data_IF_194282378982
#
_entry.id   IF_194282378982
#
_cell.length_a   1.000
_cell.length_b   1.000
_cell.length_c   1.000
_cell.angle_alpha   90.00
_cell.angle_beta   90.00
_cell.angle_gamma   90.00
#
_symmetry.space_group_name_H-M   'P 1'
#
loop_
_entity.id
_entity.type
_entity.pdbx_description
1 polymer ?
#
# COMPACT_ATOMS: atom_id res chain seq x y z
N UNK A 1 64.96 1.03 -11.09
CA UNK A 1 63.87 -0.05 -10.27
C UNK A 1 63.18 0.77 -8.99
N UNK A 2 61.74 1.32 -9.43
CA UNK A 2 61.11 2.43 -8.47
C UNK A 2 59.40 1.57 -8.45
N UNK A 3 58.97 0.45 -8.16
CA UNK A 3 57.87 0.53 -7.97
C UNK A 3 57.33 1.15 -6.50
N UNK A 4 56.82 2.38 -6.99
CA UNK A 4 55.63 2.95 -6.22
C UNK A 4 54.49 2.61 -6.05
N UNK A 5 54.07 1.78 -5.58
CA UNK A 5 52.73 1.12 -4.95
C UNK A 5 51.75 2.75 -4.85
N UNK A 6 51.24 2.88 -5.16
CA UNK A 6 50.10 3.83 -5.35
C UNK A 6 49.41 3.51 -4.16
N UNK A 7 48.97 3.63 -3.17
CA UNK A 7 48.00 3.67 -2.33
C UNK A 7 46.68 3.86 -2.75
N UNK A 8 46.11 3.14 -3.03
CA UNK A 8 44.57 3.00 -3.44
C UNK A 8 43.70 3.47 -2.19
N UNK A 9 43.32 5.01 -2.58
CA UNK A 9 42.62 5.93 -1.65
C UNK A 9 41.18 5.32 -1.82
N UNK A 10 40.56 5.04 -0.98
CA UNK A 10 38.66 4.77 -1.17
C UNK A 10 38.24 5.66 -0.90
N UNK A 11 38.15 7.21 -1.10
CA UNK A 11 37.71 8.33 -0.30
C UNK A 11 37.03 8.75 -1.39
N UNK A 12 37.16 9.13 -2.49
CA UNK A 12 36.47 9.79 -3.43
C UNK A 12 35.55 9.49 -4.84
N UNK A 13 34.41 8.59 -4.80
CA UNK A 13 33.54 9.39 -5.34
C UNK A 13 32.39 8.73 -4.97
N UNK A 14 31.60 8.57 -3.81
CA UNK A 14 30.76 7.69 -3.31
C UNK A 14 29.17 8.29 -4.29
N UNK A 15 28.63 7.71 -4.73
CA UNK A 15 27.30 7.67 -4.78
C UNK A 15 25.65 8.20 -4.17
N UNK A 16 25.50 8.91 -4.52
CA UNK A 16 24.03 8.95 -3.75
C UNK A 16 23.03 8.92 -4.38
N UNK A 17 22.07 7.68 -4.24
CA UNK A 17 21.35 6.90 -5.04
C UNK A 17 19.73 7.18 -4.43
N UNK A 18 18.85 7.65 -4.89
CA UNK A 18 17.32 7.53 -4.80
C UNK A 18 16.96 6.40 -5.54
N UNK A 19 16.14 5.85 -4.85
CA UNK A 19 15.27 4.66 -5.55
C UNK A 19 14.16 4.68 -6.29
N UNK A 20 14.04 4.55 -7.38
CA UNK A 20 13.07 4.91 -8.19
C UNK A 20 12.21 3.45 -9.01
N UNK A 21 10.86 3.42 -8.53
CA UNK A 21 10.03 2.10 -8.22
C UNK A 21 9.44 1.38 -10.00
N UNK A 22 10.21 2.10 -10.92
CA UNK A 22 10.05 1.73 -12.29
C UNK A 22 10.98 0.38 -12.40
N UNK A 23 10.56 -0.60 -13.09
CA UNK A 23 11.37 -1.81 -13.73
C UNK A 23 12.28 -1.68 -15.22
N UNK A 24 11.58 -0.22 -15.87
CA UNK A 24 11.50 0.12 -17.45
C UNK A 24 11.96 1.05 -17.44
N UNK A 25 13.20 1.56 -17.94
CA UNK A 25 13.43 2.93 -18.25
C UNK A 25 14.96 2.80 -18.69
N UNK A 26 15.55 3.65 -19.26
CA UNK A 26 17.00 4.04 -19.06
C UNK A 26 17.68 4.50 -17.98
N UNK A 27 18.63 3.51 -17.69
CA UNK A 27 19.44 3.69 -16.69
C UNK A 27 20.72 4.80 -16.88
N UNK A 28 20.54 5.83 -15.90
CA UNK A 28 21.06 7.24 -16.37
C UNK A 28 22.66 6.94 -15.86
N UNK A 29 23.08 7.43 -17.13
CA UNK A 29 24.55 8.02 -16.81
C UNK A 29 25.16 8.05 -15.54
N UNK A 30 25.92 7.15 -15.18
CA UNK A 30 26.41 7.44 -13.69
C UNK A 30 27.39 8.27 -13.61
N UNK A 31 27.73 9.34 -13.05
CA UNK A 31 28.52 10.54 -12.88
C UNK A 31 29.12 10.69 -11.35
N UNK A 32 30.03 10.11 -11.27
CA UNK A 32 30.26 10.60 -9.55
C UNK A 32 30.80 12.21 -9.32
N UNK A 33 30.57 12.68 -8.30
CA UNK A 33 29.76 12.36 -7.23
C UNK A 33 28.46 12.67 -7.60
N UNK A 34 27.55 13.14 -8.49
CA UNK A 34 25.98 13.35 -8.57
C UNK A 34 25.16 12.17 -8.39
N UNK A 35 24.09 12.88 -7.79
CA UNK A 35 22.97 12.11 -7.60
C UNK A 35 22.86 11.32 -8.45
N UNK A 36 22.09 10.07 -8.40
CA UNK A 36 21.18 9.25 -9.71
C UNK A 36 20.32 8.41 -9.01
N UNK A 37 19.03 8.26 -9.66
CA UNK A 37 17.96 7.72 -9.57
C UNK A 37 17.68 6.31 -10.07
N UNK A 38 18.24 5.11 -9.17
CA UNK A 38 18.29 4.09 -9.31
C UNK A 38 17.17 3.03 -8.99
N UNK A 39 16.79 1.76 -9.73
CA UNK A 39 16.40 0.59 -9.19
C UNK A 39 16.66 0.40 -8.13
N UNK A 40 15.90 -0.35 -6.89
CA UNK A 40 16.60 -0.62 -5.71
C UNK A 40 17.44 -1.81 -5.65
N UNK A 41 16.94 -2.47 -6.74
CA UNK A 41 17.99 -3.57 -6.85
C UNK A 41 19.65 -3.57 -7.80
N UNK A 42 19.67 -2.50 -8.38
CA UNK A 42 20.88 -2.35 -8.73
C UNK A 42 21.67 -1.33 -7.34
N UNK A 43 20.67 -0.07 -6.66
CA UNK A 43 21.51 0.39 -5.98
C UNK A 43 22.07 -0.60 -4.10
N UNK A 44 21.35 -1.21 -4.28
CA UNK A 44 21.91 -2.49 -3.24
C UNK A 44 23.06 -3.30 -3.88
N UNK A 45 22.95 -3.44 -5.26
CA UNK A 45 24.25 -4.57 -5.76
C UNK A 45 25.13 -3.33 -5.64
N UNK A 46 25.62 -2.20 -6.27
CA UNK A 46 26.50 -0.90 -6.17
C UNK A 46 27.25 -1.15 -4.90
N UNK A 47 26.22 -0.96 -3.36
CA UNK A 47 26.25 -0.88 -1.94
C UNK A 47 27.21 -1.71 -1.70
N UNK A 48 26.70 -3.40 -1.75
CA UNK A 48 27.66 -4.45 -1.73
C UNK A 48 28.33 -4.54 -2.70
N UNK A 49 29.17 -3.81 -3.60
CA UNK A 49 30.30 -3.48 -4.26
C UNK A 49 31.42 -2.34 -3.28
N UNK A 50 30.56 -1.66 -2.92
CA UNK A 50 31.13 -1.08 -1.90
C UNK A 50 31.22 0.63 -2.77
N UNK A 51 30.07 0.73 -3.72
CA UNK A 51 30.70 1.35 -4.87
C UNK A 51 29.67 2.81 -5.29
N UNK A 52 28.44 2.65 -3.99
CA UNK A 52 27.80 3.73 -3.50
C UNK A 52 27.48 3.66 -2.35
N UNK A 53 26.60 4.74 -1.81
CA UNK A 53 25.83 5.10 -0.50
C UNK A 53 24.78 5.19 -1.46
N UNK A 54 23.67 4.28 -0.26
CA UNK A 54 21.77 5.04 -0.10
C UNK A 54 21.45 6.08 0.54
N UNK A 55 20.66 6.94 0.24
CA UNK A 55 20.01 8.09 0.66
C UNK A 55 18.59 7.21 0.75
N UNK A 56 18.50 7.18 2.33
CA UNK A 56 17.51 6.79 2.86
C UNK A 56 16.01 7.88 2.81
N UNK A 57 15.09 7.03 2.33
CA UNK A 57 14.33 7.89 1.68
C UNK A 57 13.29 8.67 3.17
N UNK A 58 12.96 9.77 3.04
CA UNK A 58 12.37 10.65 3.92
C UNK A 58 11.66 10.17 4.84
N UNK A 59 10.56 9.12 4.29
CA UNK A 59 9.28 8.49 5.53
C UNK A 59 10.34 7.64 6.14
N UNK A 60 10.98 6.83 6.06
CA UNK A 60 12.19 5.96 6.91
C UNK A 60 12.71 6.33 8.22
N UNK A 61 13.28 7.87 7.63
CA UNK A 61 13.46 8.82 8.93
C UNK A 61 12.33 8.14 10.71
N UNK A 62 13.21 8.39 11.40
CA UNK A 62 12.98 8.18 13.09
C UNK A 62 11.71 9.01 13.05
N UNK A 63 11.80 10.22 13.44
CA UNK A 63 10.63 10.97 13.58
C UNK A 63 9.74 11.06 12.62
N UNK A 64 9.77 10.14 11.12
CA UNK A 64 8.76 10.62 10.14
C UNK A 64 7.84 9.07 10.95
N UNK A 65 8.77 8.19 11.31
CA UNK A 65 7.84 6.53 11.61
C UNK A 65 7.28 7.22 13.02
N UNK A 66 7.57 7.64 14.01
CA UNK A 66 7.46 8.02 15.06
C UNK A 66 6.04 8.88 15.13
N UNK A 67 5.86 9.93 14.02
CA UNK A 67 4.66 10.90 13.53
C UNK A 67 3.88 10.17 13.17
N UNK A 68 3.77 9.04 12.24
CA UNK A 68 3.17 7.80 11.78
C UNK A 68 2.40 7.08 12.82
N UNK A 69 3.10 6.58 13.59
CA UNK A 69 2.76 5.83 14.34
C UNK A 69 1.95 6.39 15.80
N UNK A 70 2.31 7.76 16.40
CA UNK A 70 1.40 8.73 17.09
C UNK A 70 0.27 9.13 16.14
N UNK A 71 0.13 9.37 14.91
CA UNK A 71 -0.96 9.91 14.16
C UNK A 71 -1.85 8.37 14.35
N UNK A 72 -1.75 7.14 13.87
CA UNK A 72 -2.24 6.07 13.75
C UNK A 72 -2.78 5.55 15.63
N UNK A 73 -2.38 6.01 16.34
CA UNK A 73 -2.64 5.46 18.07
C UNK A 73 -3.51 6.51 18.42
N UNK A 74 -3.08 7.98 18.32
CA UNK A 74 -3.37 8.95 19.31
C UNK A 74 -4.24 9.91 18.47
N UNK A 75 -4.01 10.07 17.21
CA UNK A 75 -4.89 11.26 16.10
C UNK A 75 -6.25 10.46 15.59
N UNK A 76 -6.02 9.04 14.47
CA UNK A 76 -6.87 8.54 14.25
C UNK A 76 -6.60 6.95 14.11
N UNK A 77 -7.06 6.52 15.65
CA UNK A 77 -7.38 5.36 15.62
C UNK A 77 -7.81 4.19 14.82
N UNK A 78 -8.88 4.31 14.06
CA UNK A 78 -10.01 4.01 13.02
C UNK A 78 -9.17 4.06 11.63
N UNK A 79 -8.10 4.58 11.31
CA UNK A 79 -7.53 4.71 10.30
C UNK A 79 -6.34 4.27 9.97
N UNK A 80 -5.93 3.72 9.06
CA UNK A 80 -4.54 3.95 8.54
C UNK A 80 -3.78 5.25 7.99
N UNK A 81 -2.64 5.55 7.77
CA UNK A 81 -1.99 6.43 7.20
C UNK A 81 -2.46 6.88 5.72
N UNK A 82 -2.78 8.05 5.37
CA UNK A 82 -3.04 8.22 3.78
C UNK A 82 -1.74 8.00 2.99
N UNK A 83 -1.83 7.19 2.19
CA UNK A 83 -1.22 6.98 1.35
C UNK A 83 -0.49 8.31 0.27
N UNK A 84 0.76 8.36 -0.23
CA UNK A 84 1.18 9.51 -0.17
C UNK A 84 0.52 9.95 -1.79
N UNK A 85 0.75 10.97 -1.90
CA UNK A 85 -0.47 11.98 -3.11
C UNK A 85 0.21 11.46 -4.20
N UNK A 86 -0.88 11.78 -4.97
CA UNK A 86 -0.62 11.67 -6.72
C UNK A 86 0.43 12.31 -7.45
N UNK A 87 1.08 12.37 -7.86
CA UNK A 87 2.06 13.30 -8.71
C UNK A 87 0.96 14.36 -9.47
N UNK A 88 1.23 15.68 -8.88
CA UNK A 88 0.53 16.76 -9.88
C UNK A 88 1.67 17.53 -10.23
N UNK A 89 1.51 18.03 -12.05
CA UNK A 89 1.96 18.52 -12.63
C UNK A 89 1.37 19.97 -13.15
N UNK A 90 2.16 20.99 -12.78
CA UNK A 90 1.40 22.24 -13.30
C UNK A 90 1.37 22.50 -14.33
N UNK A 91 0.58 22.81 -15.23
CA UNK A 91 0.46 23.33 -16.79
C UNK A 91 0.91 24.59 -16.74
N UNK A 92 1.51 25.17 -17.73
CA UNK A 92 1.84 26.40 -18.03
C UNK A 92 1.10 27.63 -18.15
N UNK A 93 -0.46 27.07 -17.94
CA UNK A 93 -1.43 27.97 -17.25
C UNK A 93 -1.54 28.17 -16.08
N UNK A 94 -0.87 27.23 -15.01
CA UNK A 94 -1.29 27.36 -13.31
C UNK A 94 -2.56 26.49 -13.06
N UNK A 95 -2.87 25.67 -14.05
CA UNK A 95 -3.45 23.97 -13.24
C UNK A 95 -2.76 23.15 -12.91
N UNK A 96 -3.33 22.59 -11.89
CA UNK A 96 -2.46 21.34 -11.54
C UNK A 96 -3.26 20.19 -11.99
N UNK A 97 -2.86 19.45 -12.78
CA UNK A 97 -3.17 18.28 -13.42
C UNK A 97 -2.68 16.90 -12.39
N UNK A 98 -3.88 15.91 -12.23
CA UNK A 98 -2.93 14.77 -12.12
C UNK A 98 -2.44 13.95 -12.49
N UNK A 99 -1.27 13.23 -12.62
CA UNK A 99 -0.52 12.29 -13.49
C UNK A 99 -1.20 11.07 -14.42
N UNK A 100 -2.76 11.04 -13.82
CA UNK A 100 -3.52 9.84 -14.63
C UNK A 100 -4.90 11.00 -15.52
N UNK A 101 -4.79 11.92 -15.59
CA UNK A 101 -5.86 12.52 -16.07
C UNK A 101 -4.87 13.05 -17.08
N UNK A 102 -5.78 12.37 -18.72
CA UNK A 102 -5.04 12.92 -20.30
C UNK A 102 -5.66 13.91 -20.40
N UNK A 103 -5.37 15.32 -20.98
CA UNK A 103 -5.27 16.21 -21.43
C UNK A 103 -6.46 16.49 -22.78
N UNK A 104 -6.59 15.51 -23.19
CA UNK A 104 -7.56 15.30 -25.03
C UNK A 104 -8.81 14.13 -23.73
N UNK A 105 -9.67 14.38 -22.88
CA UNK A 105 -11.01 13.94 -22.79
C UNK A 105 -11.42 12.83 -22.71
N UNK A 106 -10.39 11.75 -22.85
CA UNK A 106 -10.51 10.56 -23.28
C UNK A 106 -10.03 9.64 -22.28
N UNK A 107 -10.76 8.85 -21.93
CA UNK A 107 -10.51 7.95 -20.32
C UNK A 107 -9.73 8.24 -19.39
N UNK A 108 -10.17 8.38 -18.12
CA UNK A 108 -9.67 8.21 -16.80
C UNK A 108 -8.80 6.91 -17.01
N UNK A 109 -7.76 7.23 -17.58
CA UNK A 109 -6.99 5.89 -16.72
C UNK A 109 -6.86 5.30 -15.50
N UNK A 110 -7.67 4.59 -14.97
CA UNK A 110 -7.61 3.87 -13.68
C UNK A 110 -6.63 2.91 -13.33
N UNK A 111 -5.53 3.62 -12.52
CA UNK A 111 -4.41 2.81 -11.69
C UNK A 111 -4.74 2.67 -10.49
N UNK A 112 -4.39 0.92 -10.22
CA UNK A 112 -4.24 0.66 -8.96
C UNK A 112 -2.98 0.23 -8.06
N UNK A 113 -2.68 0.37 -6.92
CA UNK A 113 -1.51 0.12 -6.54
C UNK A 113 -1.52 -1.55 -7.13
N UNK A 114 -0.06 -1.70 -7.62
CA UNK A 114 1.61 -1.15 -7.30
C UNK A 114 1.43 0.31 -8.54
N UNK A 115 0.44 0.03 -9.21
CA UNK A 115 0.96 0.92 -10.73
C UNK A 115 0.69 2.11 -10.76
N UNK A 116 0.29 2.67 -9.37
CA UNK A 116 -0.27 4.34 -9.08
C UNK A 116 1.39 5.19 -9.42
N UNK A 117 0.95 5.83 -9.83
CA UNK A 117 2.71 6.90 -9.81
C UNK A 117 2.92 7.46 -8.22
N UNK A 118 1.85 7.88 -7.32
CA UNK A 118 2.45 7.49 -5.91
C UNK A 118 2.96 6.44 -5.37
N UNK A 119 3.27 4.82 -6.05
CA UNK A 119 3.98 3.64 -5.80
C UNK A 119 5.02 4.11 -5.37
N UNK A 120 6.00 4.96 -5.15
CA UNK A 120 7.44 5.03 -5.36
C UNK A 120 8.31 5.05 -4.00
N UNK A 121 9.24 4.88 -3.77
CA UNK A 121 9.89 4.73 -2.71
C UNK A 121 10.34 6.02 -2.22
N UNK A 122 9.47 6.88 -3.24
CA UNK A 122 10.18 8.40 -2.55
C UNK A 122 8.91 9.44 -2.20
N UNK A 123 8.22 8.59 -1.16
CA UNK A 123 7.25 9.05 -0.29
C UNK A 123 7.55 10.22 0.57
N UNK A 124 6.85 11.55 0.48
CA UNK A 124 7.02 12.28 1.46
C UNK A 124 7.20 12.03 2.77
N UNK A 125 7.61 12.49 4.02
CA UNK A 125 7.51 12.19 5.38
C UNK A 125 5.88 12.64 6.15
N UNK A 126 6.00 11.59 6.69
CA UNK A 126 4.06 11.22 7.55
C UNK A 126 3.72 11.05 6.36
N UNK A 127 4.25 9.82 5.28
CA UNK A 127 3.49 9.03 4.68
C UNK A 127 3.76 7.68 3.95
N UNK A 128 3.36 6.54 4.23
CA UNK A 128 4.13 5.38 3.37
C UNK A 128 3.88 4.94 2.56
N UNK A 129 4.87 4.53 1.11
CA UNK A 129 4.62 4.25 0.08
C UNK A 129 4.06 2.73 -0.09
N UNK A 130 3.42 2.30 -1.01
CA UNK A 130 2.83 0.84 -1.13
C UNK A 130 3.75 -0.24 -0.86
N UNK A 131 5.58 -0.45 -0.84
CA UNK A 131 5.86 -1.49 -0.49
C UNK A 131 7.04 -0.83 0.87
N UNK A 132 6.50 -0.04 1.81
CA UNK A 132 7.12 0.21 2.83
C UNK A 132 8.22 -0.59 3.48
N UNK A 133 7.41 -1.70 4.23
CA UNK A 133 8.24 -2.84 4.71
C UNK A 133 9.07 -3.60 3.92
N UNK A 134 9.01 -3.88 2.62
CA UNK A 134 10.09 -4.82 1.85
C UNK A 134 11.26 -3.39 1.32
N UNK A 135 11.28 -2.27 1.03
CA UNK A 135 12.29 -1.06 1.22
C UNK A 135 12.51 -1.11 2.03
N UNK A 136 11.78 -1.18 3.27
CA UNK A 136 12.82 -0.52 5.13
C UNK A 136 13.48 -1.90 5.32
N UNK A 137 13.01 -3.13 5.31
CA UNK A 137 14.10 -4.48 5.37
C UNK A 137 15.23 -4.83 4.27
N UNK A 138 15.01 -4.40 3.50
CA UNK A 138 15.77 -4.70 2.24
C UNK A 138 17.19 -3.41 2.41
N UNK A 139 16.52 -1.98 2.70
CA UNK A 139 17.63 -1.06 3.13
C UNK A 139 18.63 -1.37 4.91
N UNK A 140 17.70 -2.00 5.72
CA UNK A 140 18.61 -2.15 6.89
C UNK A 140 18.83 -3.65 6.69
N UNK A 141 18.69 -4.70 5.84
CA UNK A 141 19.86 -5.71 5.80
C UNK A 141 21.32 -5.59 5.00
N UNK A 142 20.83 -4.16 3.84
CA UNK A 142 22.12 -4.02 3.10
C UNK A 142 22.72 -2.85 3.28
N UNK A 143 21.90 -1.91 3.63
CA UNK A 143 22.42 -0.79 3.86
C UNK A 143 22.61 0.24 5.06
N UNK A 144 22.44 -0.35 5.97
CA UNK A 144 22.45 -0.34 7.53
C UNK A 144 23.27 0.85 8.44
N UNK A 145 24.49 1.03 7.24
CA UNK A 145 25.26 1.98 7.97
C UNK A 145 24.96 3.52 7.23
N UNK A 146 24.55 3.24 5.98
CA UNK A 146 23.47 4.56 5.85
C UNK A 146 22.20 5.29 5.60
N UNK A 147 21.73 4.68 7.27
CA UNK A 147 20.53 4.95 7.78
C UNK A 147 20.69 6.18 8.45
N UNK A 148 19.53 7.15 8.56
CA UNK A 148 19.28 8.16 9.34
C UNK A 148 20.15 8.07 10.97
N UNK A 149 19.36 7.13 11.58
CA UNK A 149 19.97 6.67 12.87
C UNK A 149 19.97 5.35 13.38
N UNK A 150 20.22 4.78 14.33
CA UNK A 150 20.88 3.51 14.53
C UNK A 150 19.84 3.09 14.16
N UNK A 151 20.38 1.41 13.06
CA UNK A 151 19.63 0.30 12.74
C UNK A 151 18.65 0.02 13.60
N UNK A 152 18.64 -0.45 14.76
CA UNK A 152 17.82 -0.97 16.37
C UNK A 152 16.76 0.10 16.68
N UNK A 153 16.98 1.23 16.63
CA UNK A 153 15.83 2.36 16.84
C UNK A 153 14.86 2.24 15.24
N UNK A 154 15.46 2.30 14.40
CA UNK A 154 14.62 2.24 13.22
C UNK A 154 13.82 1.03 13.03
N UNK A 155 14.38 -0.15 13.50
CA UNK A 155 13.94 -1.15 13.73
C UNK A 155 13.03 -1.19 14.41
N UNK A 156 13.35 -1.09 15.97
CA UNK A 156 11.90 -0.63 16.60
C UNK A 156 10.68 -0.49 16.46
N UNK A 157 10.83 1.03 15.74
CA UNK A 157 9.56 1.70 15.40
C UNK A 157 9.08 1.19 14.41
N UNK A 158 9.90 0.31 13.28
CA UNK A 158 8.80 -0.63 11.84
C UNK A 158 8.12 -1.86 12.97
N UNK A 159 8.60 -2.21 13.86
CA UNK A 159 8.02 -3.19 14.18
C UNK A 159 6.78 -2.96 15.40
N UNK A 160 6.81 -1.51 15.83
CA UNK A 160 6.00 -0.69 16.38
C UNK A 160 4.55 -0.74 15.58
N UNK A 161 4.61 -0.16 14.24
CA UNK A 161 4.20 0.40 12.97
C UNK A 161 3.25 -1.17 12.34
N UNK A 162 4.31 -1.76 11.98
CA UNK A 162 3.44 -3.60 11.94
C UNK A 162 2.33 -3.70 13.08
N UNK A 163 2.77 -3.71 13.94
CA UNK A 163 1.88 -4.46 15.15
C UNK A 163 0.59 -3.48 14.88
N UNK A 164 0.38 -2.38 15.18
CA UNK A 164 -0.36 -1.32 15.19
C UNK A 164 -0.99 -1.47 13.81
N UNK A 165 -0.73 -1.79 12.58
CA UNK A 165 -1.44 -1.78 11.53
C UNK A 165 -1.98 -3.27 11.22
N UNK A 166 -1.48 -4.02 12.19
CA UNK A 166 -2.22 -5.51 12.06
C UNK A 166 -2.99 -5.68 12.56
N UNK A 167 -3.40 -4.49 14.07
CA UNK A 167 -4.06 -4.93 14.79
C UNK A 167 -5.59 -4.15 13.83
N UNK A 168 -5.29 -3.07 13.48
CA UNK A 168 -6.55 -2.51 12.50
C UNK A 168 -6.95 -3.34 11.12
N UNK A 169 -5.90 -3.84 10.74
CA UNK A 169 -6.08 -4.82 9.49
C UNK A 169 -7.24 -5.89 10.18
N UNK A 170 -6.88 -6.90 11.74
CA UNK A 170 -7.63 -7.25 11.87
C UNK A 170 -9.47 -6.88 12.45
N UNK A 171 -9.32 -5.70 13.31
CA UNK A 171 -10.50 -4.47 13.52
C UNK A 171 -11.84 -4.57 11.90
N UNK A 172 -10.72 -4.22 11.03
CA UNK A 172 -11.47 -3.78 9.95
C UNK A 172 -11.97 -5.04 9.42
N UNK A 173 -11.58 -5.99 9.60
CA UNK A 173 -12.14 -7.49 9.09
C UNK A 173 -13.77 -8.08 10.00
N UNK A 174 -13.32 -7.26 11.06
CA UNK A 174 -14.81 -7.48 11.99
C UNK A 174 -15.72 -6.80 12.03
N UNK A 175 -15.90 -5.28 10.96
CA UNK A 175 -16.57 -4.80 10.62
C UNK A 175 -17.44 -5.32 9.44
N UNK A 176 -17.13 -5.72 8.43
CA UNK A 176 -17.33 -6.79 7.45
C UNK A 176 -18.40 -7.81 8.07
N UNK A 177 -18.35 -8.04 9.28
CA UNK A 177 -19.54 -9.03 9.96
C UNK A 177 -20.86 -8.74 10.23
N UNK A 178 -20.54 -7.50 10.32
CA UNK A 178 -22.03 -6.54 10.41
C UNK A 178 -22.98 -6.59 9.23
N UNK A 179 -23.84 -7.40 9.25
CA UNK A 179 -24.99 -7.04 7.87
C UNK A 179 -24.05 -6.53 6.33
N UNK A 180 -24.83 -7.80 5.93
CA UNK A 180 -24.99 -7.38 4.35
C UNK A 180 -23.73 -7.15 3.42
N UNK A 181 -22.71 -7.31 3.26
CA UNK A 181 -21.52 -7.22 2.90
C UNK A 181 -20.85 -5.44 2.75
N UNK A 182 -20.29 -5.35 3.67
CA UNK A 182 -20.12 -3.74 3.93
C UNK A 182 -18.67 -3.85 3.66
N UNK A 183 -18.02 -2.62 2.67
CA UNK A 183 -17.56 -2.32 1.97
C UNK A 183 -15.74 -1.77 2.96
N UNK A 184 -15.13 -2.90 2.77
CA UNK A 184 -13.83 -2.47 3.59
C UNK A 184 -12.97 -1.69 2.71
N UNK A 185 -12.57 -0.58 3.78
CA UNK A 185 -11.67 0.61 2.77
C UNK A 185 -10.12 0.62 3.49
N UNK A 186 -9.61 -0.31 2.51
CA UNK A 186 -8.08 -0.74 2.38
C UNK A 186 -7.13 0.72 2.63
N UNK A 187 -7.84 1.90 2.18
CA UNK A 187 -6.71 3.03 1.90
C UNK A 187 -5.32 3.38 3.04
N UNK A 188 -4.15 2.81 2.16
CA UNK A 188 -3.16 3.21 2.48
C UNK A 188 -2.34 1.75 3.17
N UNK A 189 -3.24 0.54 3.24
CA UNK A 189 -2.74 -0.26 3.22
C UNK A 189 -1.58 -0.95 2.71
N UNK A 190 -0.17 -1.36 3.01
CA UNK A 190 1.02 -1.56 2.19
C UNK A 190 0.77 -3.26 1.53
N UNK A 191 1.92 -3.22 0.71
CA UNK A 191 1.75 -4.69 0.25
C UNK A 191 1.84 -6.24 1.02
N UNK A 192 2.92 -5.98 1.68
CA UNK A 192 2.97 -6.89 2.36
C UNK A 192 1.82 -7.44 4.05
N UNK A 193 1.42 -6.02 4.17
CA UNK A 193 0.30 -6.26 4.72
C UNK A 193 -0.78 -7.14 4.38
N UNK A 194 -1.41 -6.43 3.17
CA UNK A 194 -2.37 -7.56 1.96
C UNK A 194 -2.01 -8.70 1.91
N UNK A 195 -0.58 -9.10 1.47
CA UNK A 195 -0.15 -10.33 1.58
C UNK A 195 -0.43 -11.21 2.85
N UNK A 196 0.00 -10.86 3.80
CA UNK A 196 -0.28 -11.28 5.32
C UNK A 196 -1.68 -11.53 5.53
N UNK A 197 -2.86 -10.66 5.13
CA UNK A 197 -3.82 -10.95 5.61
C UNK A 197 -4.76 -11.76 4.57
N UNK A 198 -4.31 -11.92 3.17
CA UNK A 198 -5.27 -12.55 2.08
C UNK A 198 -6.04 -13.66 2.73
N UNK A 199 -5.23 -14.80 3.23
CA UNK A 199 -5.77 -16.30 3.37
C UNK A 199 -6.97 -16.12 4.19
N UNK A 200 -7.15 -15.25 5.65
CA UNK A 200 -7.76 -14.87 6.53
C UNK A 200 -8.89 -14.03 6.05
N UNK A 201 -8.62 -12.74 5.10
CA UNK A 201 -9.85 -11.90 4.61
C UNK A 201 -10.52 -12.66 3.67
N UNK A 202 -9.99 -13.19 3.09
CA UNK A 202 -10.76 -13.65 1.50
C UNK A 202 -11.48 -15.07 2.47
N UNK A 203 -10.97 -15.80 3.33
CA UNK A 203 -11.78 -16.96 4.08
C UNK A 203 -13.10 -15.90 4.54
N UNK A 204 -13.41 -14.85 5.83
CA UNK A 204 -14.28 -14.06 6.02
C UNK A 204 -14.87 -13.82 4.95
N UNK A 205 -14.94 -13.08 4.02
CA UNK A 205 -15.41 -12.56 2.82
C UNK A 205 -16.41 -13.79 2.06
N UNK A 206 -15.92 -15.32 1.86
CA UNK A 206 -16.38 -16.08 1.25
C UNK A 206 -17.54 -16.61 2.11
N UNK A 207 -17.19 -16.66 3.53
CA UNK A 207 -17.80 -17.26 5.05
C UNK A 207 -18.91 -16.19 4.44
N UNK A 208 -18.70 -15.15 4.47
CA UNK A 208 -19.83 -13.83 4.58
C UNK A 208 -21.00 -14.11 4.04
N UNK A 209 -20.48 -14.77 2.13
CA UNK A 209 -21.04 -14.62 1.28
C UNK A 209 -21.41 -16.00 1.00
N UNK A 210 -21.42 -16.95 1.67
CA UNK A 210 -22.27 -18.17 1.33
C UNK A 210 -23.15 -18.19 2.43
N UNK A 211 -23.00 -17.61 3.56
CA UNK A 211 -24.43 -17.38 4.68
C UNK A 211 -25.63 -16.37 4.51
N UNK A 212 -24.95 -15.07 3.56
CA UNK A 212 -26.15 -14.44 2.72
C UNK A 212 -26.73 -15.10 1.44
N UNK A 213 -25.98 -15.80 0.62
CA UNK A 213 -26.70 -16.41 -0.16
C UNK A 213 -27.93 -17.79 0.14
N UNK A 214 -26.90 -18.25 1.59
CA UNK A 214 -28.51 -19.40 1.91
C UNK A 214 -29.35 -18.37 2.78
N UNK A 215 -29.16 -17.50 3.11
CA UNK A 215 -30.08 -16.61 3.86
C UNK A 215 -31.27 -16.02 3.05
N UNK A 216 -30.84 -15.84 1.82
CA UNK A 216 -31.46 -14.69 1.16
C UNK A 216 -32.29 -15.87 0.39
N UNK A 217 -32.03 -17.16 0.17
CA UNK A 217 -32.58 -18.60 -0.60
C UNK A 217 -33.69 -18.95 0.41
N UNK A 218 -33.32 -19.06 1.46
CA UNK A 218 -34.69 -19.66 3.03
C UNK A 218 -35.86 -18.24 2.69
N UNK A 219 -35.08 -17.46 2.59
CA UNK A 219 -36.09 -15.67 2.49
C UNK A 219 -37.07 -16.26 1.41
N UNK A 220 -36.52 -16.53 0.37
CA UNK A 220 -36.88 -16.95 -1.31
C UNK A 220 -38.25 -18.28 -0.91
N UNK A 221 -37.43 -18.75 -0.91
CA UNK A 221 -38.21 -20.19 -0.49
C UNK A 221 -39.57 -20.20 0.21
N UNK A 222 -39.64 -19.60 1.37
CA UNK A 222 -40.67 -18.78 2.57
C UNK A 222 -42.03 -18.07 1.56
N UNK A 223 -41.08 -16.54 0.55
CA UNK A 223 -41.85 -16.31 0.08
C UNK A 223 -42.83 -16.49 -1.20
N UNK A 224 -42.21 -17.66 -1.46
CA UNK A 224 -43.06 -18.61 -2.58
C UNK A 224 -43.65 -19.80 -2.48
N UNK A 225 -43.70 -20.24 -0.62
CA UNK A 225 -44.82 -20.88 -0.37
C UNK A 225 -45.73 -19.78 0.50
N UNK A 226 -45.74 -19.06 0.42
CA UNK A 226 -46.77 -17.64 1.35
C UNK A 226 -47.63 -17.49 -0.07
N UNK A 227 -46.80 -17.21 -1.38
CA UNK A 227 -47.54 -17.05 -2.60
C UNK A 227 -48.72 -18.12 -3.02
N UNK A 228 -47.90 -19.55 -3.14
CA UNK A 228 -48.54 -20.58 -2.88
C UNK A 228 -49.88 -20.74 -2.05
N UNK A 229 -49.55 -20.73 -0.80
CA UNK A 229 -50.71 -20.36 0.23
C UNK A 229 -51.65 -19.43 0.23
N UNK A 230 -51.44 -18.64 -0.38
CA UNK A 230 -52.29 -17.61 -0.47
C UNK A 230 -53.21 -16.91 -1.51
N UNK A 231 -53.60 -18.12 -2.00
CA UNK A 231 -53.71 -17.96 -3.62
C UNK A 231 -55.35 -18.76 -3.49
N UNK A 232 -56.07 -19.36 -2.47
CA UNK A 232 -56.85 -20.41 -2.40
C UNK A 232 -58.08 -19.61 -1.75
N UNK A 233 -58.40 -18.97 -1.25
CA UNK A 233 -59.87 -18.13 -0.55
C UNK A 233 -60.36 -16.85 -1.21
N UNK A 234 -60.49 -17.25 -2.54
CA UNK A 234 -61.54 -16.59 -3.24
C UNK A 234 -62.74 -17.08 -4.14
N UNK A 235 -62.89 -18.02 -4.01
CA UNK A 235 -64.00 -18.79 -4.81
C UNK A 235 -64.71 -19.92 -3.19
N UNK A 236 -65.56 -19.39 -2.84
CA UNK A 236 -66.69 -20.26 -2.35
C UNK A 236 -67.51 -19.19 -1.79
N UNK A 237 -68.03 -18.29 -2.28
CA UNK A 237 -69.76 -18.04 -2.33
C UNK A 237 -70.63 -17.63 -3.21
N UNK A 238 -71.23 -18.43 -4.30
CA UNK A 238 -71.94 -18.42 -4.98
C UNK A 238 -73.45 -19.28 -4.18
N UNK A 239 -73.84 -18.90 -3.68
CA UNK A 239 -75.15 -18.94 -3.22
C UNK A 239 -75.79 -20.32 -4.07
N UNK A 240 -76.01 -21.02 -2.77
CA UNK A 240 -77.44 -22.15 -3.64
C UNK A 240 -78.60 -21.50 -3.13
N UNK A 241 -79.15 -21.72 -4.37
CA UNK A 241 -80.89 -21.41 -4.74
C UNK A 241 -81.28 -22.02 -5.62
N UNK A 242 -82.11 -22.76 -5.25
CA UNK A 242 -83.40 -23.68 -5.66
C UNK A 242 -84.55 -23.08 -6.01
#
# INVERSE_FOLDING_TARGET
MANSLTHHDPILSKFMLTIQSNLQGDTPVLRPPHRANLPLWLALLLKKQRRANIVPPAWLHPASLAEIIHYETKVKPDAFSSPPPPPAHADARGVAHRANSDDDGSDVVILSPPFLPSCTADAPAGHLPYHWLEIAEALLAHAADDMPASAGEVRGLLRDLVEVRSAKMRASTTQLESFGGGVMNLRGVGSMELAESRGFVLGVVDGVRKLGASVEASRREEEEEEERMGGRDDESDEDMGI
#
